data_IF_427821671513
#
_entry.id   IF_427821671513
#
_cell.length_a   1.000
_cell.length_b   1.000
_cell.length_c   1.000
_cell.angle_alpha   90.00
_cell.angle_beta   90.00
_cell.angle_gamma   90.00
#
_symmetry.space_group_name_H-M   'P 1'
#
loop_
_entity.id
_entity.type
_entity.pdbx_description
1 polymer ?
#
# COMPACT_ATOMS: atom_id res chain seq x y z
N UNK A 1 21.38 -6.16 -15.42
CA UNK A 1 21.51 -4.96 -14.81
C UNK A 1 19.94 -4.49 -14.24
N UNK A 2 19.93 -4.38 -12.78
CA UNK A 2 18.91 -4.05 -11.96
C UNK A 2 18.87 -2.44 -12.45
N UNK A 3 17.49 -2.21 -13.11
CA UNK A 3 17.23 -0.87 -13.95
C UNK A 3 16.96 -0.06 -11.89
N UNK A 4 17.63 0.67 -12.20
CA UNK A 4 17.43 1.46 -10.67
C UNK A 4 16.40 2.77 -11.10
N UNK A 5 15.21 2.02 -9.64
CA UNK A 5 13.75 2.62 -9.94
C UNK A 5 14.07 4.06 -9.89
N UNK A 6 12.87 4.84 -11.17
CA UNK A 6 12.99 5.95 -11.18
C UNK A 6 12.03 6.58 -9.82
N UNK A 7 12.80 6.88 -8.98
CA UNK A 7 11.96 7.95 -8.34
C UNK A 7 11.58 9.37 -8.45
N UNK A 8 11.49 9.57 -9.27
CA UNK A 8 10.83 11.02 -9.63
C UNK A 8 9.61 11.28 -9.20
N UNK A 9 8.59 9.97 -9.83
CA UNK A 9 6.78 9.83 -9.25
C UNK A 9 6.85 10.06 -7.82
N UNK A 10 8.14 9.73 -6.92
CA UNK A 10 7.53 9.32 -6.32
C UNK A 10 8.24 10.42 -4.55
N UNK A 11 8.08 11.38 -5.55
CA UNK A 11 8.67 12.46 -4.08
C UNK A 11 7.69 12.84 -2.97
N UNK A 12 8.04 13.46 -1.87
CA UNK A 12 6.93 13.83 -1.15
C UNK A 12 6.15 14.40 -1.54
N UNK A 13 5.13 14.32 -1.08
CA UNK A 13 3.60 14.90 -2.13
C UNK A 13 3.77 14.76 -3.26
N UNK A 14 3.78 14.08 -3.71
CA UNK A 14 3.90 13.57 -5.24
C UNK A 14 2.50 12.90 -5.49
N UNK A 15 1.57 12.64 -6.44
CA UNK A 15 0.35 12.26 -6.80
C UNK A 15 0.01 11.42 -7.56
N UNK A 16 -0.66 10.14 -7.00
CA UNK A 16 -0.21 8.74 -8.01
C UNK A 16 -2.00 8.86 -8.38
N UNK A 17 -2.40 9.53 -9.36
CA UNK A 17 -3.98 9.75 -9.88
C UNK A 17 -4.22 8.77 -10.43
N UNK A 18 -5.75 8.14 -10.01
CA UNK A 18 -6.50 6.74 -10.21
C UNK A 18 -5.24 5.77 -10.45
N UNK A 19 -4.29 5.63 -9.01
CA UNK A 19 -4.06 4.09 -8.86
C UNK A 19 -5.35 3.23 -8.55
N UNK A 20 -5.35 2.02 -8.54
CA UNK A 20 -5.87 1.01 -8.58
C UNK A 20 -5.25 0.25 -7.40
N UNK A 21 -6.45 0.04 -6.14
CA UNK A 21 -5.76 -0.68 -5.15
C UNK A 21 -6.74 -2.17 -5.40
N UNK A 22 -5.97 -3.27 -5.82
CA UNK A 22 -6.42 -4.54 -6.04
C UNK A 22 -6.65 -5.21 -4.77
N UNK A 23 -7.59 -5.24 -4.01
CA UNK A 23 -8.06 -6.11 -3.26
C UNK A 23 -8.74 -7.24 -3.01
N UNK A 24 -8.25 -8.26 -4.04
CA UNK A 24 -8.59 -9.71 -4.10
C UNK A 24 -9.75 -10.17 -3.87
N UNK A 25 -10.37 -10.13 -3.02
CA UNK A 25 -11.54 -11.14 -2.97
C UNK A 25 -12.88 -9.57 -2.59
N UNK A 26 -12.47 -8.72 -2.01
CA UNK A 26 -13.03 -7.10 -1.93
C UNK A 26 -12.85 -6.62 -3.37
N UNK A 27 -12.38 -6.92 -4.39
CA UNK A 27 -12.41 -6.13 -6.01
C UNK A 27 -11.62 -4.91 -6.00
N UNK A 28 -11.98 -4.12 -6.80
CA UNK A 28 -11.19 -3.42 -6.90
C UNK A 28 -12.05 -1.56 -6.46
N UNK A 29 -10.55 -0.79 -6.18
CA UNK A 29 -11.20 0.17 -5.90
C UNK A 29 -10.22 1.28 -6.27
N UNK A 30 -10.62 2.44 -7.25
CA UNK A 30 -9.72 3.33 -8.18
C UNK A 30 -9.66 5.00 -7.12
N UNK A 31 -8.32 5.13 -6.55
CA UNK A 31 -8.29 6.35 -5.64
C UNK A 31 -6.73 7.02 -5.94
N UNK A 32 -6.97 8.33 -5.62
CA UNK A 32 -5.62 8.95 -5.93
C UNK A 32 -4.68 8.96 -4.45
N UNK A 33 -3.63 8.34 -4.61
CA UNK A 33 -2.25 8.05 -3.70
C UNK A 33 -1.50 9.57 -3.49
N UNK A 34 -1.42 10.39 -2.15
CA UNK A 34 -0.46 10.80 -2.05
C UNK A 34 0.68 10.64 -1.40
N UNK A 35 1.99 10.98 -1.83
CA UNK A 35 3.14 10.01 -1.17
C UNK A 35 3.43 11.03 -0.13
N UNK A 36 3.87 9.94 1.13
CA UNK A 36 4.04 10.76 2.10
C UNK A 36 5.56 10.71 2.47
N UNK A 37 6.15 9.49 2.41
CA UNK A 37 7.62 9.22 3.44
C UNK A 37 7.61 7.85 2.38
N UNK A 38 8.90 7.72 1.53
CA UNK A 38 9.70 6.88 0.98
C UNK A 38 11.03 6.17 1.27
N UNK A 39 11.26 5.35 2.25
CA UNK A 39 12.11 4.69 2.87
C UNK A 39 12.68 3.41 2.20
N UNK A 40 13.86 2.87 2.63
CA UNK A 40 14.53 1.66 1.84
C UNK A 40 14.97 1.22 3.02
N UNK A 41 14.22 -0.41 2.74
CA UNK A 41 14.02 -1.61 3.78
C UNK A 41 15.33 -2.25 3.36
N UNK A 42 16.43 -2.74 4.02
CA UNK A 42 17.48 -3.79 4.04
C UNK A 42 17.23 -5.06 4.53
N UNK A 43 16.98 -6.13 4.04
CA UNK A 43 17.11 -7.47 4.75
C UNK A 43 18.18 -7.87 4.70
N UNK A 44 18.99 -7.99 5.41
CA UNK A 44 20.59 -8.28 5.61
C UNK A 44 20.37 -10.21 6.06
N UNK A 45 20.50 -10.88 5.66
CA UNK A 45 20.23 -12.36 6.13
C UNK A 45 21.56 -13.05 5.95
N UNK A 46 21.88 -13.24 6.62
CA UNK A 46 23.36 -14.36 6.79
C UNK A 46 23.91 -15.44 5.48
N UNK A 47 23.18 -15.75 5.25
CA UNK A 47 22.75 -16.69 3.92
C UNK A 47 22.57 -16.49 2.87
N UNK A 48 21.91 -15.11 2.30
CA UNK A 48 21.34 -14.53 1.12
C UNK A 48 22.01 -13.36 0.92
N UNK A 49 21.79 -12.90 -0.59
CA UNK A 49 22.44 -11.53 -0.93
C UNK A 49 21.33 -10.54 -0.38
N UNK A 50 21.96 -9.08 -0.22
CA UNK A 50 21.22 -8.72 0.19
C UNK A 50 19.85 -8.05 -0.28
N UNK A 51 19.08 -7.89 0.16
CA UNK A 51 17.57 -7.56 -0.83
C UNK A 51 17.22 -5.79 0.01
N UNK A 52 17.18 -5.11 -0.93
CA UNK A 52 16.66 -3.77 -0.78
C UNK A 52 15.20 -3.58 -1.48
N UNK A 53 14.29 -3.22 -0.14
CA UNK A 53 13.33 -2.98 -0.61
C UNK A 53 12.26 -1.58 -0.25
N UNK A 54 11.48 -0.78 -1.39
CA UNK A 54 10.66 0.28 -1.26
C UNK A 54 9.60 0.45 -0.45
N UNK A 55 9.99 1.17 1.30
CA UNK A 55 8.32 0.91 1.80
C UNK A 55 8.28 2.57 0.88
N UNK A 56 6.72 2.73 0.45
CA UNK A 56 5.92 4.07 -0.20
C UNK A 56 4.99 4.44 0.74
N UNK A 57 4.68 4.71 2.01
CA UNK A 57 3.52 5.92 2.70
C UNK A 57 3.07 6.40 1.78
N UNK A 58 1.57 6.55 1.72
CA UNK A 58 0.63 7.30 1.20
C UNK A 58 -0.54 7.63 2.11
N UNK A 59 -1.06 8.77 1.77
CA UNK A 59 -2.57 9.15 2.29
C UNK A 59 -3.32 9.09 0.82
N UNK A 60 -4.66 8.06 1.82
CA UNK A 60 -5.75 8.23 0.47
C UNK A 60 -6.18 9.68 0.22
N UNK A 61 -6.57 10.37 -1.19
CA UNK A 61 -7.47 11.12 -1.48
C UNK A 61 -8.38 10.46 -2.12
N UNK A 62 -9.50 10.24 -1.61
CA UNK A 62 -10.63 9.99 -2.18
C UNK A 62 -11.31 10.76 -3.37
N UNK A 63 -11.93 10.09 -4.38
CA UNK A 63 -12.60 10.19 -5.29
C UNK A 63 -13.97 10.55 -4.78
N UNK A 64 -14.40 9.53 -4.44
CA UNK A 64 -16.02 9.75 -3.53
C UNK A 64 -16.07 9.06 -2.54
N UNK A 65 -17.01 9.82 -1.72
CA UNK A 65 -17.28 8.98 0.12
C UNK A 65 -17.64 8.10 0.06
N UNK A 66 -17.68 7.42 -0.84
CA UNK A 66 -18.30 5.85 -1.20
C UNK A 66 -17.77 5.15 -0.71
N UNK A 67 -16.19 5.13 -1.97
CA UNK A 67 -14.79 4.73 -1.55
C UNK A 67 -14.66 4.83 -0.47
N UNK A 68 -14.56 5.66 0.51
CA UNK A 68 -14.30 5.87 2.04
C UNK A 68 -14.79 5.00 2.74
N UNK A 69 -16.32 4.94 2.75
CA UNK A 69 -17.43 3.62 3.31
C UNK A 69 -16.70 2.24 2.59
N UNK A 70 -16.43 2.42 1.86
CA UNK A 70 -16.10 0.82 1.51
C UNK A 70 -14.91 0.28 1.91
N UNK A 71 -14.19 0.82 2.15
CA UNK A 71 -12.60 0.71 2.53
C UNK A 71 -12.80 0.64 4.14
N UNK A 72 -14.06 1.57 5.11
CA UNK A 72 -14.10 1.11 6.03
C UNK A 72 -14.88 0.00 6.11
N UNK A 73 -15.69 -0.86 5.77
CA UNK A 73 -16.53 -1.96 5.68
C UNK A 73 -15.49 -2.79 5.75
N UNK A 74 -14.22 -3.18 4.12
CA UNK A 74 -13.23 -3.95 4.24
C UNK A 74 -12.08 -3.99 5.53
N UNK A 75 -11.54 -2.57 6.15
CA UNK A 75 -11.23 -2.38 7.06
C UNK A 75 -11.94 -3.70 8.52
N UNK A 76 -13.04 -3.50 8.62
CA UNK A 76 -13.76 -4.06 9.33
C UNK A 76 -14.15 -5.35 9.41
N UNK A 77 -13.78 -5.82 8.24
CA UNK A 77 -14.35 -7.34 8.04
C UNK A 77 -12.24 -7.77 8.14
N UNK A 78 -11.60 -7.39 7.84
CA UNK A 78 -10.53 -7.68 7.61
C UNK A 78 -9.77 -8.39 9.62
N UNK A 79 -10.41 -6.76 9.97
CA UNK A 79 -10.47 -6.77 11.43
C UNK A 79 -10.74 -8.41 12.38
N UNK A 80 -12.31 -7.79 11.90
CA UNK A 80 -12.67 -9.50 12.70
C UNK A 80 -12.43 -10.52 12.20
N UNK A 81 -11.82 -10.97 11.24
CA UNK A 81 -11.74 -12.06 10.52
C UNK A 81 -10.25 -12.42 11.13
N UNK A 82 -8.69 -11.76 11.27
CA UNK A 82 -8.28 -11.88 12.42
C UNK A 82 -8.22 -11.54 13.72
N UNK A 83 -9.21 -11.46 14.05
CA UNK A 83 -9.67 -11.84 15.69
C UNK A 83 -10.52 -12.97 15.63
N UNK A 84 -10.93 -13.55 14.31
CA UNK A 84 -11.35 -15.08 14.25
C UNK A 84 -10.48 -15.91 14.68
N UNK A 85 -9.56 -15.92 13.79
CA UNK A 85 -8.43 -16.72 13.67
C UNK A 85 -7.64 -17.13 14.83
N UNK A 86 -7.51 -15.61 15.50
CA UNK A 86 -6.64 -16.30 17.08
C UNK A 86 -7.39 -16.41 17.79
N UNK A 87 -8.69 -16.82 18.00
CA UNK A 87 -9.45 -17.67 18.92
C UNK A 87 -9.64 -19.17 18.57
N UNK A 88 -9.07 -19.67 17.93
CA UNK A 88 -9.05 -20.97 17.07
C UNK A 88 -7.57 -21.35 17.81
#
# INVERSE_FOLDING_TARGET
MTKTPNLKFLSHNALLKNAVLMLAEYGEITIDLVVKNVIVITLDNANEESESYYQISCQFKFRHLDDQRRIEKILLDLILEAKRKKRI
#
